data_IF_262404394571
#
_entry.id   IF_262404394571
#
_cell.length_a   1.000
_cell.length_b   1.000
_cell.length_c   1.000
_cell.angle_alpha   90.00
_cell.angle_beta   90.00
_cell.angle_gamma   90.00
#
_symmetry.space_group_name_H-M   'P 1'
#
loop_
_entity.id
_entity.type
_entity.pdbx_description
1 polymer ?
#
# COMPACT_ATOMS: atom_id res chain seq x y z
N UNK A 1 7.67 -23.39 -2.77
CA UNK A 1 6.54 -22.42 -2.88
C UNK A 1 5.91 -22.44 -1.41
N UNK A 2 6.25 -21.62 -0.24
CA UNK A 2 4.97 -22.17 0.66
C UNK A 2 3.87 -21.64 0.50
N UNK A 3 2.56 -22.76 0.57
CA UNK A 3 1.42 -22.41 0.19
C UNK A 3 0.91 -20.89 1.75
N UNK A 4 0.47 -20.10 1.21
CA UNK A 4 0.37 -18.93 2.37
C UNK A 4 -1.17 -18.77 2.87
N UNK A 5 -0.84 -19.16 3.87
CA UNK A 5 -2.08 -19.13 4.92
C UNK A 5 -3.26 -17.95 4.08
N UNK A 6 -4.65 -18.75 4.57
CA UNK A 6 -5.55 -17.53 4.11
C UNK A 6 -4.92 -16.06 4.61
N UNK A 7 -5.78 -15.21 3.79
CA UNK A 7 -6.07 -14.14 4.27
C UNK A 7 -6.46 -13.96 5.12
N UNK A 8 -6.53 -13.12 6.68
CA UNK A 8 -7.78 -12.59 7.52
C UNK A 8 -8.47 -11.42 6.93
N UNK A 9 -9.85 -11.55 6.56
CA UNK A 9 -10.68 -10.38 6.07
C UNK A 9 -11.37 -9.63 7.44
N UNK A 10 -11.03 -8.34 7.65
CA UNK A 10 -11.69 -7.43 8.50
C UNK A 10 -11.94 -6.25 7.64
N UNK A 11 -13.39 -5.40 7.86
CA UNK A 11 -13.52 -4.16 7.81
C UNK A 11 -13.05 -3.10 9.02
N UNK A 12 -12.79 -1.92 8.39
CA UNK A 12 -12.28 -0.98 8.91
C UNK A 12 -13.19 0.36 9.10
N UNK A 13 -13.75 0.90 9.82
CA UNK A 13 -14.63 2.06 9.56
C UNK A 13 -13.51 3.12 9.53
N UNK A 14 -14.01 4.10 8.15
CA UNK A 14 -13.75 5.12 7.88
C UNK A 14 -14.32 6.57 7.97
N UNK A 15 -14.13 7.57 8.00
CA UNK A 15 -14.59 8.55 7.43
C UNK A 15 -15.28 8.78 6.00
N UNK A 16 -14.97 7.90 5.17
CA UNK A 16 -15.75 7.70 3.82
C UNK A 16 -16.11 6.47 3.74
N UNK A 17 -16.68 5.62 4.51
CA UNK A 17 -17.22 4.36 4.67
C UNK A 17 -16.43 3.45 5.02
N UNK A 18 -16.37 2.03 4.96
CA UNK A 18 -16.19 0.55 5.69
C UNK A 18 -14.59 0.54 4.56
N UNK A 19 -13.42 0.74 5.05
CA UNK A 19 -12.18 -0.20 4.41
C UNK A 19 -12.56 -1.35 4.45
N UNK A 20 -11.98 -2.03 3.69
CA UNK A 20 -10.94 -3.60 4.12
C UNK A 20 -10.03 -3.97 3.85
N UNK A 21 -9.65 -4.56 5.00
CA UNK A 21 -8.37 -5.18 5.17
C UNK A 21 -7.97 -6.29 4.76
N UNK A 22 -6.86 -7.02 3.97
CA UNK A 22 -6.60 -8.67 4.20
C UNK A 22 -4.94 -8.61 4.08
N UNK A 23 -5.20 -9.29 5.40
CA UNK A 23 -3.76 -9.54 6.77
C UNK A 23 -3.44 -11.13 6.03
N UNK A 24 -2.33 -11.11 6.09
CA UNK A 24 -1.38 -12.14 5.89
C UNK A 24 -0.33 -11.85 7.02
N UNK A 25 -0.65 -12.76 8.22
CA UNK A 25 0.88 -13.02 9.22
C UNK A 25 1.71 -14.05 8.96
N UNK A 26 3.31 -13.08 8.90
CA UNK A 26 4.16 -14.15 8.81
C UNK A 26 4.25 -15.18 9.41
N UNK A 27 4.64 -16.64 9.43
CA UNK A 27 4.94 -17.49 10.33
C UNK A 27 6.09 -16.98 11.18
N UNK A 28 6.97 -16.12 10.87
CA UNK A 28 8.18 -16.14 12.05
C UNK A 28 7.62 -15.05 12.95
N UNK A 29 8.84 -14.96 13.83
CA UNK A 29 8.69 -13.12 14.99
C UNK A 29 8.16 -12.50 13.50
N UNK A 30 7.73 -11.02 13.77
CA UNK A 30 7.47 -10.01 12.83
C UNK A 30 8.75 -9.16 13.11
N UNK A 31 9.11 -8.75 11.59
CA UNK A 31 10.39 -7.49 11.63
C UNK A 31 9.93 -6.57 11.63
N UNK A 32 8.60 -6.25 10.96
CA UNK A 32 7.65 -5.47 10.80
C UNK A 32 6.57 -5.62 10.10
N UNK A 33 5.92 -4.73 8.89
CA UNK A 33 4.70 -4.85 8.32
C UNK A 33 4.74 -3.88 7.51
N UNK A 34 4.40 -5.38 6.33
CA UNK A 34 4.18 -3.75 4.73
C UNK A 34 2.36 -3.56 4.36
N UNK A 35 1.76 -2.62 4.71
CA UNK A 35 1.05 -2.48 3.81
C UNK A 35 1.00 -1.39 2.32
N UNK A 36 -0.32 -2.26 1.91
CA UNK A 36 -0.29 -1.94 0.28
C UNK A 36 -2.02 -1.54 0.08
N UNK A 37 -1.97 -0.56 -1.06
CA UNK A 37 -2.76 -0.10 -1.48
C UNK A 37 -2.87 -0.46 -3.03
N UNK A 38 -4.58 -0.53 -3.31
CA UNK A 38 -4.47 -0.82 -5.25
C UNK A 38 -4.56 0.05 -5.77
N UNK A 39 -4.15 -0.11 -7.23
CA UNK A 39 -4.64 0.93 -7.63
C UNK A 39 -6.07 0.91 -8.35
N UNK A 40 -6.37 2.01 -9.16
CA UNK A 40 -7.87 2.87 -9.03
C UNK A 40 -8.31 1.92 -9.79
N UNK A 41 -8.69 1.06 -11.01
CA UNK A 41 -9.60 -0.16 -11.09
C UNK A 41 -9.07 -1.18 -10.80
N UNK A 42 -8.27 -1.93 -10.10
CA UNK A 42 -7.74 -3.08 -9.52
C UNK A 42 -8.45 -2.95 -8.36
N UNK A 43 -8.28 -4.31 -7.45
CA UNK A 43 -8.21 -4.89 -6.37
C UNK A 43 -6.68 -5.18 -5.83
N UNK A 44 -6.85 -5.91 -4.63
CA UNK A 44 -5.66 -6.50 -3.78
C UNK A 44 -5.56 -7.83 -4.78
N UNK A 45 -6.03 -8.57 -5.63
CA UNK A 45 -5.44 -9.21 -6.39
C UNK A 45 -5.01 -9.04 -7.50
N UNK A 46 -4.17 -8.41 -8.09
CA UNK A 46 -3.50 -7.81 -8.92
C UNK A 46 -1.89 -8.53 -8.54
N UNK A 47 -1.53 -8.96 -9.78
CA UNK A 47 -0.48 -10.32 -9.69
C UNK A 47 0.80 -9.68 -8.90
N UNK A 48 0.84 -8.51 -9.40
CA UNK A 48 2.23 -8.01 -9.21
C UNK A 48 2.01 -7.14 -7.56
N UNK A 49 0.83 -6.81 -6.81
CA UNK A 49 0.53 -7.02 -5.33
C UNK A 49 0.74 -8.06 -4.98
N UNK A 50 0.41 -9.72 -5.33
CA UNK A 50 0.52 -10.70 -5.03
C UNK A 50 2.34 -11.10 -4.71
N UNK A 51 2.63 -10.54 -5.56
CA UNK A 51 4.10 -10.81 -6.00
C UNK A 51 4.88 -9.89 -4.71
N UNK A 52 5.06 -8.81 -4.81
CA UNK A 52 5.52 -8.09 -3.18
C UNK A 52 4.61 -8.34 -1.57
N UNK A 53 3.43 -9.24 -2.32
CA UNK A 53 2.99 -9.39 -0.53
C UNK A 53 4.09 -10.82 -0.61
N UNK A 54 4.33 -12.06 -1.57
CA UNK A 54 5.14 -13.06 -1.19
C UNK A 54 6.17 -12.58 -0.33
N UNK A 55 7.25 -11.56 -1.39
CA UNK A 55 8.73 -11.21 -1.01
C UNK A 55 8.56 -10.74 0.13
N UNK A 56 7.47 -9.84 0.85
CA UNK A 56 7.49 -9.14 2.23
C UNK A 56 7.31 -10.25 3.47
N UNK A 57 5.93 -11.53 2.96
CA UNK A 57 6.22 -12.50 3.71
C UNK A 57 7.28 -13.49 3.90
N UNK A 58 7.97 -13.81 3.19
CA UNK A 58 9.16 -14.27 2.89
C UNK A 58 10.21 -13.51 4.13
N UNK A 59 10.16 -12.36 3.97
CA UNK A 59 11.27 -11.57 4.86
C UNK A 59 10.85 -11.39 5.97
N UNK A 60 9.89 -12.42 6.61
CA UNK A 60 9.43 -11.94 8.13
C UNK A 60 8.52 -10.86 8.28
N UNK A 61 7.39 -10.28 7.36
CA UNK A 61 6.95 -9.46 7.44
C UNK A 61 5.36 -9.56 7.76
N UNK A 62 4.74 -9.32 8.34
CA UNK A 62 3.46 -9.01 8.16
C UNK A 62 2.50 -8.12 6.92
N UNK A 63 1.62 -8.85 6.32
CA UNK A 63 1.16 -8.27 4.98
C UNK A 63 -0.23 -7.76 5.18
N UNK A 64 -0.33 -6.55 4.91
CA UNK A 64 -1.81 -6.04 4.74
C UNK A 64 -2.22 -5.58 3.63
N UNK A 65 -2.87 -5.88 2.65
CA UNK A 65 -3.60 -5.44 1.29
C UNK A 65 -4.92 -4.68 1.67
N UNK A 66 -4.88 -3.55 1.59
CA UNK A 66 -5.69 -1.97 1.97
C UNK A 66 -6.66 -2.34 0.66
N UNK A 67 -8.02 -2.73 0.93
CA UNK A 67 -9.13 -2.15 -0.04
C UNK A 67 -9.59 -0.95 0.53
N UNK A 68 -9.61 0.46 -0.28
CA UNK A 68 -10.45 1.66 -0.31
C UNK A 68 -11.67 2.05 -0.20
N UNK A 69 -12.09 2.44 0.32
CA UNK A 69 -13.63 2.59 0.37
C UNK A 69 -14.97 2.59 -0.64
N UNK A 70 -14.16 3.24 -1.60
CA UNK A 70 -14.85 3.13 -2.42
C UNK A 70 -14.67 2.20 -3.43
N UNK A 71 -14.20 1.17 -3.58
CA UNK A 71 -14.12 -0.75 -3.83
C UNK A 71 -15.23 -1.04 -3.23
N UNK A 72 -14.86 -1.12 -1.93
CA UNK A 72 -15.71 -1.91 -0.87
C UNK A 72 -17.06 -1.50 -1.39
N UNK A 73 -17.43 -0.28 -1.44
CA UNK A 73 -18.77 0.03 -2.13
C UNK A 73 -19.07 -0.07 -3.00
N UNK A 74 -18.71 -1.20 -4.40
CA UNK A 74 -18.20 -1.28 -5.59
C UNK A 74 -18.42 -0.06 -6.60
N UNK A 75 -17.72 1.02 -6.29
CA UNK A 75 -17.47 2.19 -7.22
C UNK A 75 -15.92 1.42 -8.09
N UNK A 76 -16.32 2.06 -9.28
CA UNK A 76 -15.24 2.07 -9.93
C UNK A 76 -14.58 2.93 -10.28
N UNK A 77 -14.62 4.21 -9.79
CA UNK A 77 -13.72 5.39 -9.99
C UNK A 77 -13.21 5.54 -8.44
N UNK A 78 -11.94 6.21 -8.28
CA UNK A 78 -11.53 6.32 -6.80
C UNK A 78 -12.11 7.54 -6.35
N UNK A 79 -11.79 7.84 -5.05
CA UNK A 79 -12.34 9.22 -4.84
C UNK A 79 -11.11 10.23 -4.64
N UNK A 80 -11.56 11.33 -4.29
CA UNK A 80 -10.47 12.71 -4.24
C UNK A 80 -8.87 12.04 -3.14
N UNK A 81 -7.56 12.38 -3.34
CA UNK A 81 -6.95 12.04 -3.23
C UNK A 81 -7.00 12.10 -1.53
N UNK A 82 -7.50 13.28 -0.69
CA UNK A 82 -7.39 13.56 0.48
C UNK A 82 -8.48 12.82 1.19
N UNK A 83 -9.53 11.87 0.48
CA UNK A 83 -10.09 11.05 0.91
C UNK A 83 -9.48 9.57 1.41
N UNK A 84 -8.72 9.41 0.06
CA UNK A 84 -8.16 7.80 0.14
C UNK A 84 -7.33 8.23 1.40
N UNK A 85 -6.48 9.02 1.27
CA UNK A 85 -5.47 8.96 2.37
C UNK A 85 -5.99 9.72 3.94
N UNK A 86 -7.23 10.37 4.06
CA UNK A 86 -8.23 9.55 5.26
C UNK A 86 -8.30 8.55 5.38
N UNK A 87 -8.80 7.77 4.56
CA UNK A 87 -9.34 6.44 4.95
C UNK A 87 -7.69 5.77 5.18
N UNK A 88 -6.96 5.85 4.54
CA UNK A 88 -5.56 5.16 4.96
C UNK A 88 -4.78 5.62 6.37
N UNK A 89 -5.24 6.77 6.78
CA UNK A 89 -4.83 7.27 7.99
C UNK A 89 -5.60 6.65 9.17
N UNK A 90 -7.02 6.37 8.96
CA UNK A 90 -7.81 5.42 9.29
C UNK A 90 -7.46 3.82 9.78
N UNK A 91 -7.33 3.63 8.89
CA UNK A 91 -7.33 1.63 8.86
C UNK A 91 -5.66 1.42 9.55
N UNK A 92 -3.90 2.79 8.78
CA UNK A 92 -3.02 2.67 9.75
C UNK A 92 -3.50 2.93 11.60
N UNK A 93 -4.11 3.78 12.00
CA UNK A 93 -4.77 4.25 13.55
C UNK A 93 -5.12 2.85 13.71
N UNK A 94 -6.12 2.09 13.36
CA UNK A 94 -6.52 0.79 14.25
C UNK A 94 -6.00 -0.16 14.07
N UNK A 95 -5.15 -0.47 12.91
CA UNK A 95 -3.88 -1.46 13.08
C UNK A 95 -2.70 -1.37 13.91
N UNK A 96 -2.12 0.01 14.31
CA UNK A 96 -1.37 0.37 15.50
C UNK A 96 -2.04 0.34 16.58
N UNK A 97 -3.36 0.50 16.94
CA UNK A 97 -3.65 0.69 18.42
C UNK A 97 -3.53 2.07 18.46
N UNK A 98 -3.50 3.09 17.71
CA UNK A 98 -3.56 4.92 17.85
C UNK A 98 -4.65 4.89 18.12
N UNK A 99 -6.13 4.39 17.52
CA UNK A 99 -7.35 4.88 17.26
C UNK A 99 -8.34 5.18 18.31
N UNK A 100 -7.70 4.34 19.43
CA UNK A 100 -8.43 4.28 20.78
C UNK A 100 -9.19 5.46 21.09
N UNK A 101 -9.15 6.92 21.30
CA UNK A 101 -9.04 7.76 22.01
C UNK A 101 -10.02 9.43 20.46
N UNK A 102 -10.25 9.02 19.90
CA UNK A 102 -10.72 10.03 18.61
C UNK A 102 -11.46 9.78 17.59
N UNK A 103 -12.02 8.55 17.33
CA UNK A 103 -13.22 8.41 16.38
C UNK A 103 -14.53 8.71 17.61
N UNK A 104 -14.71 9.60 17.73
CA UNK A 104 -16.29 10.59 18.13
C UNK A 104 -17.04 9.74 17.12
N UNK A 105 -18.31 9.47 17.67
CA UNK A 105 -19.51 9.03 17.12
C UNK A 105 -19.85 10.70 16.24
N UNK A 106 -19.49 10.42 14.47
CA UNK A 106 -20.59 11.40 14.15
C UNK A 106 -20.26 10.57 13.16
N UNK A 107 -22.22 9.63 12.70
CA UNK A 107 -22.98 8.94 12.21
C UNK A 107 -23.36 7.84 12.96
N UNK A 108 -24.33 8.22 12.91
CA UNK A 108 -25.80 7.24 13.59
C UNK A 108 -26.23 6.54 12.72
N UNK A 109 -25.90 4.97 12.80
CA UNK A 109 -26.78 3.92 11.91
C UNK A 109 -25.62 3.01 11.21
N UNK A 110 -24.84 3.71 11.61
CA UNK A 110 -23.45 2.14 11.06
C UNK A 110 -23.65 0.60 11.72
N UNK A 111 -23.77 -0.17 10.90
CA UNK A 111 -23.60 -1.14 11.56
C UNK A 111 -22.45 -2.25 11.94
N UNK A 112 -22.44 -3.00 12.86
CA UNK A 112 -21.42 -3.76 13.63
C UNK A 112 -20.37 -3.89 12.59
N UNK A 113 -19.10 -3.14 12.19
CA UNK A 113 -18.64 -3.55 11.34
C UNK A 113 -17.65 -4.69 11.74
N UNK A 114 -17.49 -6.64 10.60
CA UNK A 114 -17.16 -7.04 11.05
C UNK A 114 -15.29 -7.17 11.20
N UNK A 115 -14.80 -8.13 11.67
CA UNK A 115 -13.51 -8.00 12.67
C UNK A 115 -12.30 -7.19 12.92
N UNK A 116 -12.79 -5.69 12.83
CA UNK A 116 -12.41 -4.61 13.31
C UNK A 116 -11.21 -5.15 14.82
N UNK A 117 -12.03 -5.38 15.67
CA UNK A 117 -11.39 -5.83 16.89
C UNK A 117 -10.79 -7.13 17.02
N UNK A 118 -10.23 -7.55 15.45
CA UNK A 118 -9.44 -8.75 15.92
C UNK A 118 -8.34 -8.21 14.99
N UNK A 119 -8.33 -7.75 14.27
CA UNK A 119 -7.05 -6.59 13.91
C UNK A 119 -6.27 -5.34 14.13
N UNK A 120 -7.29 -4.98 15.19
CA UNK A 120 -6.88 -4.02 15.75
C UNK A 120 -5.72 -3.71 17.52
N UNK A 121 -4.35 -2.78 16.91
CA UNK A 121 -3.49 -3.33 17.32
C UNK A 121 -2.46 -3.89 16.78
N UNK A 122 -2.45 -4.74 15.84
CA UNK A 122 -1.97 -5.58 15.68
C UNK A 122 -0.30 -5.31 15.20
N UNK A 123 -0.35 -4.40 14.43
CA UNK A 123 0.87 -3.85 14.28
C UNK A 123 1.30 -2.94 15.31
N UNK A 124 1.00 -2.58 16.27
CA UNK A 124 1.61 -1.71 17.68
C UNK A 124 2.94 -2.09 17.94
N UNK A 125 4.34 -1.17 17.69
CA UNK A 125 5.45 -1.43 17.80
C UNK A 125 6.24 -2.12 16.87
N UNK A 126 5.84 -2.24 16.11
CA UNK A 126 6.54 -2.69 14.33
C UNK A 126 6.38 -1.84 13.72
N UNK A 127 7.96 -1.62 13.32
CA UNK A 127 8.42 -1.02 11.93
C UNK A 127 7.56 -0.85 10.72
N UNK A 128 6.64 -0.04 9.79
CA UNK A 128 5.67 0.10 8.87
C UNK A 128 6.50 0.55 7.77
N UNK A 129 6.05 -0.42 7.05
CA UNK A 129 6.71 0.12 5.17
C UNK A 129 5.46 0.20 4.31
N UNK A 130 4.84 0.88 4.10
CA UNK A 130 3.66 1.15 3.24
C UNK A 130 4.21 1.24 1.71
N UNK A 131 3.08 1.41 1.05
CA UNK A 131 3.36 1.07 -0.49
C UNK A 131 2.33 0.84 -1.16
N UNK A 132 2.02 0.21 -2.61
CA UNK A 132 0.77 0.08 -3.62
C UNK A 132 1.27 0.94 -4.73
N UNK A 133 -0.03 0.04 -4.94
CA UNK A 133 0.42 0.15 -6.90
C UNK A 133 -0.47 1.10 -7.49
N UNK A 134 0.51 2.16 -8.49
CA UNK A 134 -0.15 3.18 -9.01
C UNK A 134 -1.08 4.12 -8.17
N UNK A 135 -2.11 4.47 -7.93
CA UNK A 135 -2.93 5.26 -7.42
C UNK A 135 -2.47 4.70 -5.91
N UNK A 136 -2.50 3.29 -5.14
CA UNK A 136 -2.06 3.61 -4.24
C UNK A 136 -0.68 3.25 -3.99
N UNK A 137 -0.12 3.30 -4.69
CA UNK A 137 1.21 3.92 -4.39
C UNK A 137 1.57 5.23 -4.11
N UNK A 138 0.95 6.02 -4.63
CA UNK A 138 0.71 8.00 -4.05
C UNK A 138 0.45 7.92 -3.05
N UNK A 139 -0.99 7.40 -2.65
CA UNK A 139 -1.80 7.61 -1.19
C UNK A 139 -0.12 6.80 -0.35
N UNK A 140 0.41 6.00 -0.32
CA UNK A 140 1.87 5.50 0.71
C UNK A 140 2.42 6.46 0.49
N UNK A 141 2.90 7.04 -0.25
CA UNK A 141 3.93 8.71 -0.30
C UNK A 141 3.70 9.88 0.23
N UNK A 142 1.98 10.11 -0.09
CA UNK A 142 1.27 11.22 0.95
C UNK A 142 1.12 10.75 2.44
N UNK A 143 0.61 9.74 2.15
CA UNK A 143 0.72 8.95 4.21
C UNK A 143 1.97 8.83 5.16
N UNK A 144 3.19 9.16 4.28
CA UNK A 144 4.45 8.15 4.31
C UNK A 144 4.44 8.68 6.00
N UNK A 145 4.15 10.12 6.11
CA UNK A 145 5.21 10.52 7.00
C UNK A 145 4.17 10.63 8.41
N UNK A 146 2.61 11.04 7.94
CA UNK A 146 1.87 11.01 9.02
C UNK A 146 1.49 9.90 9.50
N UNK A 147 1.53 8.42 8.74
CA UNK A 147 1.72 7.06 9.37
C UNK A 147 3.32 6.69 9.66
N UNK A 148 3.89 7.44 10.10
CA UNK A 148 5.24 6.98 10.11
C UNK A 148 5.77 6.18 9.89
N UNK A 149 5.73 5.68 8.57
CA UNK A 149 6.46 4.71 7.37
C UNK A 149 8.21 5.03 7.60
N UNK A 150 8.62 4.19 7.80
CA UNK A 150 10.34 3.61 7.67
C UNK A 150 10.85 3.11 6.24
N UNK A 151 10.06 3.28 5.37
CA UNK A 151 10.39 2.80 3.49
C UNK A 151 9.24 2.73 2.75
N UNK A 152 9.08 2.86 1.63
CA UNK A 152 8.09 2.67 0.37
C UNK A 152 8.58 1.82 -0.54
N UNK A 153 7.17 1.14 -0.82
CA UNK A 153 7.14 0.44 -2.01
C UNK A 153 6.46 0.71 -3.23
N UNK A 154 6.62 1.31 -3.97
CA UNK A 154 5.67 1.31 -5.47
C UNK A 154 5.98 0.77 -6.69
N UNK A 155 4.67 0.71 -6.64
CA UNK A 155 4.78 -0.42 -7.95
C UNK A 155 3.73 0.50 -8.90
N UNK A 156 4.39 0.88 -10.02
CA UNK A 156 4.08 1.56 -11.30
C UNK A 156 3.53 2.45 -10.44
N UNK A 157 4.62 4.03 -10.35
CA UNK A 157 4.18 5.11 -9.82
C UNK A 157 3.79 5.94 -10.76
N UNK A 158 2.55 6.61 -11.15
CA UNK A 158 1.96 7.56 -11.93
C UNK A 158 2.07 8.77 -11.78
N UNK A 159 3.49 9.28 -12.64
CA UNK A 159 4.15 10.81 -12.69
C UNK A 159 3.07 11.50 -13.32
N UNK A 160 2.17 11.30 -14.07
CA UNK A 160 0.66 11.97 -14.93
C UNK A 160 0.01 10.73 -15.57
N UNK A 161 -0.92 11.58 -15.64
CA UNK A 161 -1.64 10.81 -16.71
C UNK A 161 -1.38 11.06 -18.11
N UNK A 162 -1.39 9.63 -18.66
CA UNK A 162 -0.98 9.34 -20.23
C UNK A 162 -1.67 10.78 -21.30
N UNK A 163 -0.73 11.18 -21.93
CA UNK A 163 -1.23 12.27 -22.44
C UNK A 163 -1.20 13.51 -21.93
N UNK A 164 -1.34 13.85 -20.47
CA UNK A 164 -1.27 15.36 -19.80
C UNK A 164 0.32 15.32 -19.20
N UNK A 165 1.03 15.35 -19.80
CA UNK A 165 2.90 15.37 -18.65
C UNK A 165 2.29 16.56 -17.46
N UNK A 166 1.55 17.78 -18.12
CA UNK A 166 1.40 18.92 -17.50
C UNK A 166 0.99 18.98 -16.35
N UNK A 167 0.27 17.64 -16.05
CA UNK A 167 -0.57 17.31 -14.82
C UNK A 167 0.58 16.13 -13.79
N UNK A 168 1.52 17.24 -13.61
CA UNK A 168 2.19 16.17 -12.85
C UNK A 168 2.52 15.81 -11.17
N UNK A 169 2.55 14.79 -10.67
CA UNK A 169 2.44 14.05 -9.07
C UNK A 169 4.20 13.86 -8.59
N UNK A 170 5.12 14.18 -9.08
CA UNK A 170 6.54 14.16 -8.47
C UNK A 170 6.23 14.46 -6.71
N UNK A 171 5.93 15.96 -6.82
CA UNK A 171 5.82 16.08 -5.57
C UNK A 171 5.24 15.42 -4.68
N UNK A 172 4.66 14.41 -4.50
CA UNK A 172 3.99 13.09 -3.89
C UNK A 172 5.16 12.13 -3.29
N UNK A 173 5.70 11.78 -4.41
CA UNK A 173 7.02 11.04 -4.11
C UNK A 173 8.36 11.92 -3.42
N UNK A 174 8.45 13.42 -4.30
CA UNK A 174 9.66 13.78 -3.75
C UNK A 174 9.21 14.58 -2.41
N UNK A 175 7.99 14.36 -1.54
CA UNK A 175 8.46 14.47 -0.16
C UNK A 175 8.30 12.99 0.35
N UNK A 176 9.15 12.11 0.59
CA UNK A 176 9.25 11.22 1.08
C UNK A 176 10.57 11.37 1.49
N UNK A 177 10.89 10.87 2.76
CA UNK A 177 12.09 11.52 3.44
C UNK A 177 12.80 10.39 3.93
N UNK A 178 11.84 8.71 3.71
CA UNK A 178 12.70 7.64 3.83
C UNK A 178 12.71 6.92 2.81
N UNK A 179 13.56 5.60 2.74
CA UNK A 179 13.95 5.01 1.77
C UNK A 179 12.70 4.70 0.53
N UNK A 180 12.83 4.46 -0.77
CA UNK A 180 11.77 4.36 -1.48
C UNK A 180 12.37 3.13 -2.60
N UNK A 181 12.13 1.95 -2.99
CA UNK A 181 11.54 1.45 -3.98
C UNK A 181 10.43 1.49 -5.15
N UNK A 182 10.84 2.27 -6.10
CA UNK A 182 10.01 2.17 -7.64
C UNK A 182 10.14 1.13 -8.46
N UNK A 183 9.23 0.21 -8.35
CA UNK A 183 9.47 -0.96 -9.67
C UNK A 183 8.14 -0.41 -11.03
N UNK A 184 8.96 -0.21 -12.25
CA UNK A 184 8.23 0.74 -13.04
C UNK A 184 8.83 -0.08 -14.70
N UNK A 185 7.58 0.23 -15.35
CA UNK A 185 7.40 -0.28 -16.79
C UNK A 185 8.23 0.78 -17.57
N UNK A 186 8.88 -0.02 -18.45
CA UNK A 186 10.25 0.40 -19.17
C UNK A 186 9.08 1.27 -20.23
N UNK A 187 7.89 0.80 -20.61
CA UNK A 187 7.35 2.06 -21.31
C UNK A 187 5.86 2.27 -20.56
N UNK A 188 5.94 2.56 -19.62
CA UNK A 188 4.76 3.35 -18.67
C UNK A 188 4.50 4.48 -19.18
N UNK A 189 3.15 4.69 -19.83
CA UNK A 189 2.88 5.62 -20.43
C UNK A 189 2.11 7.28 -19.19
N UNK A 190 1.81 6.73 -18.02
CA UNK A 190 1.51 7.66 -16.64
C UNK A 190 3.17 8.02 -16.27
N UNK A 191 4.62 7.96 -17.14
CA UNK A 191 5.65 8.64 -16.48
C UNK A 191 6.25 7.55 -15.91
N UNK A 192 7.41 8.42 -15.53
CA UNK A 192 8.43 7.37 -14.72
C UNK A 192 9.53 8.32 -13.62
N UNK A 193 9.37 7.61 -12.45
CA UNK A 193 10.24 8.49 -11.66
C UNK A 193 11.71 8.15 -11.76
N UNK A 194 12.22 9.67 -11.69
CA UNK A 194 13.83 9.35 -11.87
C UNK A 194 14.21 8.81 -10.62
N UNK A 195 15.94 8.06 -10.50
CA UNK A 195 16.12 8.01 -9.19
C UNK A 195 17.15 9.02 -8.38
N UNK A 196 16.96 8.69 -6.79
CA UNK A 196 17.50 9.79 -6.09
C UNK A 196 18.12 9.12 -5.07
N UNK A 197 19.51 9.99 -4.26
CA UNK A 197 19.65 9.27 -3.22
C UNK A 197 18.95 8.19 -1.87
N UNK A 198 17.71 8.63 -2.22
CA UNK A 198 16.73 7.94 -1.21
C UNK A 198 15.76 6.80 -2.16
N UNK A 199 15.36 7.43 -3.85
CA UNK A 199 15.24 6.49 -4.30
C UNK A 199 15.35 5.81 -5.17
N UNK A 200 15.15 4.41 -5.31
CA UNK A 200 15.79 3.16 -6.32
C UNK A 200 14.72 3.33 -7.16
N UNK A 201 15.29 2.96 -8.43
CA UNK A 201 14.02 2.99 -9.77
C UNK A 201 14.79 1.24 -10.32
N UNK A 202 13.91 0.78 -10.32
CA UNK A 202 14.21 -0.49 -10.82
C UNK A 202 12.92 -0.61 -12.18
N UNK A 203 13.57 -0.80 -13.62
CA UNK A 203 12.57 -0.99 -14.28
C UNK A 203 12.86 -2.12 -15.06
N UNK A 204 11.69 -2.85 -15.48
CA UNK A 204 11.44 -3.78 -16.08
C UNK A 204 10.19 -3.72 -17.46
N UNK A 205 11.03 -4.46 -18.24
CA UNK A 205 9.93 -4.76 -19.56
C UNK A 205 8.81 -4.74 -19.77
N UNK A 206 7.79 -3.75 -20.25
CA UNK A 206 5.97 -3.43 -20.55
C UNK A 206 5.95 -2.65 -19.96
N UNK A 207 4.43 -2.20 -19.43
CA UNK A 207 4.04 -1.13 -19.59
C UNK A 207 3.56 -0.81 -17.57
N UNK A 208 2.09 0.12 -17.63
CA UNK A 208 2.09 0.27 -16.29
C UNK A 208 1.48 -1.10 -15.46
N UNK A 209 1.34 -1.71 -16.62
CA UNK A 209 0.68 -3.37 -15.71
C UNK A 209 1.24 -4.09 -14.83
N UNK A 210 2.96 -4.14 -15.46
CA UNK A 210 3.86 -5.06 -15.02
C UNK A 210 3.67 -6.32 -14.96
N UNK A 211 3.13 -6.85 -15.94
CA UNK A 211 2.81 -8.34 -15.83
C UNK A 211 3.31 -9.12 -17.03
N UNK A 212 4.65 -8.74 -17.79
CA UNK A 212 5.25 -9.14 -18.73
C UNK A 212 6.53 -9.80 -17.52
N UNK A 213 6.85 -9.43 -16.22
CA UNK A 213 7.56 -9.92 -15.41
C UNK A 213 7.52 -10.61 -14.04
N UNK A 214 6.43 -10.49 -13.68
CA UNK A 214 5.54 -10.69 -12.13
C UNK A 214 6.86 -11.34 -11.19
N UNK A 215 8.28 -12.19 -11.63
CA UNK A 215 8.75 -12.73 -10.70
C UNK A 215 10.15 -11.51 -10.99
N UNK A 216 9.90 -10.85 -11.83
CA UNK A 216 10.84 -9.81 -11.53
C UNK A 216 10.79 -8.52 -10.87
N UNK A 217 9.17 -8.61 -10.89
CA UNK A 217 8.73 -7.43 -9.78
C UNK A 217 9.02 -8.02 -8.16
N UNK A 218 8.55 -9.72 -7.82
CA UNK A 218 8.93 -10.38 -7.21
C UNK A 218 10.27 -10.18 -6.17
N UNK A 219 11.08 -10.29 -6.98
CA UNK A 219 12.91 -10.29 -6.49
C UNK A 219 13.17 -9.06 -6.48
N UNK A 220 12.73 -7.88 -7.38
CA UNK A 220 13.26 -5.91 -7.09
C UNK A 220 12.70 -6.16 -5.38
N UNK A 221 11.47 -6.51 -4.84
CA UNK A 221 10.97 -6.07 -3.48
C UNK A 221 11.84 -6.88 -2.47
N UNK A 222 11.97 -8.21 -2.98
CA UNK A 222 12.60 -8.92 -1.88
C UNK A 222 13.90 -8.32 -2.07
N UNK A 223 15.23 -8.35 -2.80
CA UNK A 223 16.38 -7.36 -2.59
C UNK A 223 16.32 -6.45 -1.84
N UNK A 224 15.43 -5.34 -2.30
CA UNK A 224 15.48 -4.32 -1.72
C UNK A 224 14.83 -4.07 -0.07
N UNK A 225 14.08 -5.05 0.10
CA UNK A 225 13.93 -5.55 1.49
C UNK A 225 14.89 -6.06 2.35
N UNK A 226 16.08 -6.51 1.74
CA UNK A 226 17.03 -7.03 2.92
C UNK A 226 18.23 -6.36 2.98
N UNK A 227 17.62 -5.24 1.93
CA UNK A 227 19.02 -4.06 2.36
C UNK A 227 18.04 -2.72 2.98
N UNK A 228 16.80 -2.81 3.45
CA UNK A 228 16.57 -1.82 4.25
C UNK A 228 15.69 -2.41 5.27
N UNK A 229 14.93 -3.54 5.51
CA UNK A 229 14.72 -4.46 6.59
C UNK A 229 15.74 -4.09 8.10
N UNK A 230 15.41 -3.89 9.00
CA UNK A 230 16.32 -4.33 10.22
C UNK A 230 16.26 -5.39 10.52
#
# INVERSE_FOLDING_TARGET
>A
MTNLRPAEIAEIPTPHGPARVHVRRTPATPRGALLMGHGAGGGVDAPDLRAAARAALDAGLHVVLVEQPYRVAGRRAPAPAAQLDAAWEAVVGVLRGTGGAGVGAAGAGGAAVQGAGEVGGLLAGLPLLFGGRSSGARVACRCAAAGGAVGIVCLAFPVHPPGRPEKHRMAEIDGVAVPVLVVQGESDPFGRPEPTATREVVLLAGDHSLKKDVPAVEKAVADWLSRHLP
#
